data_IF_507093481214
#
_entry.id   IF_507093481214
#
_cell.length_a   1.000
_cell.length_b   1.000
_cell.length_c   1.000
_cell.angle_alpha   90.00
_cell.angle_beta   90.00
_cell.angle_gamma   90.00
#
_symmetry.space_group_name_H-M   'P 1'
#
loop_
_entity.id
_entity.type
_entity.pdbx_description
1 polymer ?
2 water ?
#
# COMPACT_ATOMS: atom_id res chain seq x y z
N UNK A 5 1.22 2.58 14.74
CA UNK A 5 1.40 1.52 13.70
C UNK A 5 1.80 2.13 12.36
N UNK A 6 2.68 1.43 11.66
CA UNK A 6 3.14 1.82 10.34
C UNK A 6 2.46 1.01 9.25
N UNK A 7 1.29 0.45 9.55
CA UNK A 7 0.58 -0.40 8.58
C UNK A 7 -0.33 0.43 7.67
N UNK A 8 -0.21 0.23 6.36
CA UNK A 8 -1.14 0.85 5.41
C UNK A 8 -1.80 -0.19 4.51
N UNK A 9 -3.02 0.10 4.06
CA UNK A 9 -3.62 -0.69 2.98
C UNK A 9 -3.78 0.19 1.75
N UNK A 10 -3.74 -0.44 0.59
CA UNK A 10 -3.77 0.26 -0.69
C UNK A 10 -4.84 -0.44 -1.49
N UNK A 11 -5.84 0.32 -1.93
CA UNK A 11 -7.01 -0.23 -2.59
C UNK A 11 -7.10 0.28 -4.02
N UNK A 12 -7.84 -0.46 -4.85
CA UNK A 12 -7.99 -0.12 -6.26
C UNK A 12 -6.67 -0.19 -7.04
N UNK A 13 -5.81 -1.13 -6.65
CA UNK A 13 -4.60 -1.49 -7.40
C UNK A 13 -4.95 -2.21 -8.67
N UNK A 14 -4.25 -1.86 -9.75
CA UNK A 14 -4.29 -2.66 -10.98
C UNK A 14 -3.85 -4.08 -10.61
N UNK A 15 -4.53 -5.08 -11.17
CA UNK A 15 -4.33 -6.47 -10.77
C UNK A 15 -3.04 -7.08 -11.34
N UNK A 16 -2.38 -6.33 -12.23
CA UNK A 16 -1.07 -6.73 -12.75
C UNK A 16 0.09 -6.33 -11.84
N UNK A 17 -0.16 -5.51 -10.81
CA UNK A 17 0.88 -5.17 -9.82
C UNK A 17 1.12 -6.38 -8.93
N UNK A 18 2.39 -6.77 -8.81
CA UNK A 18 2.79 -7.88 -7.96
C UNK A 18 3.55 -7.35 -6.75
N UNK A 19 4.01 -8.24 -5.86
CA UNK A 19 4.69 -7.80 -4.63
C UNK A 19 5.91 -6.90 -4.87
N UNK A 20 6.72 -7.23 -5.88
CA UNK A 20 7.93 -6.46 -6.18
C UNK A 20 7.60 -5.05 -6.68
N UNK A 21 6.61 -4.94 -7.57
CA UNK A 21 6.11 -3.64 -8.02
C UNK A 21 5.55 -2.82 -6.84
N UNK A 22 4.84 -3.46 -5.92
CA UNK A 22 4.34 -2.78 -4.72
C UNK A 22 5.49 -2.25 -3.86
N UNK A 23 6.49 -3.11 -3.62
CA UNK A 23 7.69 -2.72 -2.85
C UNK A 23 8.35 -1.53 -3.52
N UNK A 24 8.55 -1.62 -4.83
CA UNK A 24 9.17 -0.53 -5.58
C UNK A 24 8.41 0.80 -5.46
N UNK A 25 7.09 0.74 -5.38
CA UNK A 25 6.26 1.94 -5.24
C UNK A 25 6.39 2.57 -3.83
N UNK A 26 6.53 1.74 -2.81
CA UNK A 26 6.45 2.23 -1.42
C UNK A 26 7.75 2.30 -0.63
N UNK A 27 8.83 1.73 -1.17
CA UNK A 27 10.12 1.68 -0.45
C UNK A 27 10.72 3.07 -0.24
N UNK A 28 10.30 4.03 -1.07
CA UNK A 28 10.69 5.43 -0.91
C UNK A 28 10.46 6.00 0.51
N UNK A 29 9.36 5.59 1.15
CA UNK A 29 8.82 6.33 2.31
C UNK A 29 9.39 5.92 3.65
N UNK A 30 10.01 4.75 3.71
CA UNK A 30 10.57 4.26 4.96
C UNK A 30 11.00 2.82 4.85
N UNK A 31 11.43 2.28 5.98
CA UNK A 31 11.84 0.90 6.08
C UNK A 31 10.62 0.01 6.02
N UNK A 32 10.58 -0.88 5.03
CA UNK A 32 9.45 -1.80 4.85
C UNK A 32 9.79 -3.14 5.51
N UNK A 33 8.91 -3.56 6.42
CA UNK A 33 9.00 -4.83 7.12
C UNK A 33 8.40 -5.95 6.29
N UNK A 34 7.23 -5.70 5.73
CA UNK A 34 6.64 -6.65 4.81
C UNK A 34 5.70 -5.93 3.88
N UNK A 35 5.37 -6.59 2.78
CA UNK A 35 4.37 -6.03 1.91
C UNK A 35 3.92 -7.06 0.93
N UNK A 36 2.63 -7.03 0.64
CA UNK A 36 2.06 -8.05 -0.20
C UNK A 36 0.81 -7.56 -0.89
N UNK A 37 0.57 -8.12 -2.07
CA UNK A 37 -0.68 -7.97 -2.76
C UNK A 37 -1.53 -9.16 -2.35
N UNK A 38 -2.75 -8.90 -1.88
CA UNK A 38 -3.63 -9.98 -1.47
C UNK A 38 -4.23 -10.68 -2.70
N UNK A 39 -4.17 -12.01 -2.68
CA UNK A 39 -4.67 -12.80 -3.80
C UNK A 39 -5.48 -14.01 -3.34
N UNK A 40 -6.39 -14.45 -4.21
CA UNK A 40 -7.20 -15.63 -3.96
C UNK A 40 -6.83 -16.69 -5.00
N UNK A 41 -7.70 -17.68 -5.21
CA UNK A 41 -7.43 -18.76 -6.16
C UNK A 41 -7.23 -18.23 -7.59
N UNK A 42 -7.87 -17.10 -7.90
CA UNK A 42 -7.89 -16.56 -9.25
C UNK A 42 -6.99 -15.34 -9.47
N UNK A 43 -5.97 -15.19 -8.63
CA UNK A 43 -4.98 -14.13 -8.80
C UNK A 43 -5.20 -12.96 -7.85
N UNK A 44 -4.57 -11.83 -8.17
CA UNK A 44 -4.68 -10.62 -7.35
C UNK A 44 -6.13 -10.24 -7.06
N UNK A 45 -6.37 -9.80 -5.83
CA UNK A 45 -7.68 -9.30 -5.45
C UNK A 45 -7.74 -7.76 -5.54
N UNK A 46 -6.67 -7.16 -6.05
CA UNK A 46 -6.67 -5.73 -6.34
C UNK A 46 -6.42 -4.82 -5.16
N UNK A 47 -5.87 -5.38 -4.08
CA UNK A 47 -5.43 -4.57 -2.95
C UNK A 47 -4.17 -5.09 -2.29
N UNK A 48 -3.49 -4.21 -1.55
CA UNK A 48 -2.22 -4.57 -0.95
C UNK A 48 -2.02 -4.02 0.43
N UNK A 49 -1.02 -4.57 1.10
CA UNK A 49 -0.65 -4.16 2.46
C UNK A 49 0.83 -3.83 2.47
N UNK A 50 1.20 -2.77 3.17
CA UNK A 50 2.61 -2.46 3.40
C UNK A 50 2.75 -2.16 4.88
N UNK A 51 3.68 -2.86 5.52
CA UNK A 51 3.98 -2.67 6.94
C UNK A 51 5.29 -1.91 7.07
N UNK A 52 5.22 -0.62 7.42
CA UNK A 52 6.44 0.14 7.64
C UNK A 52 6.84 -0.01 9.09
N UNK A 53 8.13 0.17 9.36
CA UNK A 53 8.64 0.20 10.73
C UNK A 53 8.05 1.36 11.57
N UNK A 54 7.84 2.52 10.95
CA UNK A 54 7.31 3.68 11.68
C UNK A 54 6.01 4.26 11.14
N UNK A 55 5.26 4.87 12.06
CA UNK A 55 4.05 5.63 11.75
C UNK A 55 4.33 6.79 10.79
N UNK A 56 5.44 7.49 11.02
CA UNK A 56 5.80 8.63 10.17
C UNK A 56 6.00 8.21 8.72
N UNK A 57 6.56 7.01 8.51
CA UNK A 57 6.74 6.50 7.14
C UNK A 57 5.39 6.29 6.47
N UNK A 58 4.46 5.67 7.21
CA UNK A 58 3.08 5.47 6.71
C UNK A 58 2.41 6.80 6.32
N UNK A 59 2.62 7.84 7.12
CA UNK A 59 2.03 9.15 6.85
C UNK A 59 2.64 9.78 5.61
N UNK A 60 3.94 9.59 5.41
CA UNK A 60 4.62 10.08 4.20
C UNK A 60 4.05 9.37 2.97
N UNK A 61 3.85 8.06 3.09
CA UNK A 61 3.28 7.26 1.98
C UNK A 61 1.86 7.73 1.60
N UNK A 62 1.03 7.95 2.61
CA UNK A 62 -0.35 8.43 2.41
C UNK A 62 -0.35 9.80 1.77
N UNK A 63 0.49 10.70 2.28
CA UNK A 63 0.55 12.07 1.77
C UNK A 63 0.85 12.06 0.27
N UNK A 64 1.82 11.26 -0.14
CA UNK A 64 2.28 11.26 -1.54
C UNK A 64 1.40 10.42 -2.47
N UNK A 65 0.90 9.29 -1.99
CA UNK A 65 0.29 8.27 -2.85
C UNK A 65 -1.23 8.18 -2.84
N UNK A 66 -1.86 8.64 -1.76
CA UNK A 66 -3.33 8.55 -1.68
C UNK A 66 -3.96 9.38 -2.80
N UNK A 67 -4.81 8.74 -3.61
CA UNK A 67 -5.48 9.41 -4.72
C UNK A 67 -4.70 9.52 -6.01
N UNK A 68 -3.46 9.03 -6.01
CA UNK A 68 -2.58 9.12 -7.18
C UNK A 68 -2.88 8.03 -8.22
N UNK A 69 -2.47 8.27 -9.46
CA UNK A 69 -2.60 7.30 -10.54
C UNK A 69 -1.51 6.23 -10.46
N UNK A 70 -1.94 4.98 -10.35
CA UNK A 70 -1.06 3.83 -10.52
C UNK A 70 -1.70 3.02 -11.65
N UNK A 71 -1.03 3.00 -12.80
CA UNK A 71 -1.64 2.58 -14.06
C UNK A 71 -2.80 3.52 -14.40
N UNK A 72 -3.94 2.98 -14.82
CA UNK A 72 -5.09 3.81 -15.20
C UNK A 72 -6.04 4.11 -14.03
N UNK A 73 -5.60 3.77 -12.82
CA UNK A 73 -6.51 3.65 -11.69
C UNK A 73 -6.01 4.46 -10.49
N UNK A 74 -6.87 5.32 -9.95
CA UNK A 74 -6.53 6.05 -8.73
C UNK A 74 -6.51 5.07 -7.58
N UNK A 75 -5.45 5.10 -6.79
CA UNK A 75 -5.39 4.25 -5.63
C UNK A 75 -5.81 5.02 -4.39
N UNK A 76 -6.42 4.30 -3.46
CA UNK A 76 -6.62 4.80 -2.13
C UNK A 76 -5.51 4.21 -1.26
N UNK A 77 -4.93 5.03 -0.39
CA UNK A 77 -3.96 4.59 0.61
C UNK A 77 -4.42 5.10 2.00
N UNK A 78 -4.50 4.20 2.98
CA UNK A 78 -4.96 4.58 4.31
C UNK A 78 -4.28 3.81 5.41
N UNK A 79 -4.29 4.36 6.62
CA UNK A 79 -3.77 3.66 7.80
C UNK A 79 -4.74 2.57 8.25
N UNK A 80 -4.19 1.45 8.72
CA UNK A 80 -5.01 0.44 9.39
C UNK A 80 -5.67 0.97 10.66
N UNK A 81 -4.89 1.70 11.46
CA UNK A 81 -5.37 2.28 12.70
C UNK A 81 -5.14 3.79 12.66
N UNK A 82 -6.17 4.55 12.99
CA UNK A 82 -6.08 6.01 12.96
C UNK A 82 -5.49 6.57 14.26
N UNK A 83 -4.97 7.79 14.20
CA UNK A 83 -4.43 8.47 15.38
C UNK A 83 -5.55 8.75 16.39
N UNK A 84 -5.17 8.80 17.67
CA UNK A 84 -6.13 9.03 18.75
C UNK A 84 -6.76 10.42 18.67
N UNK A 85 -8.07 10.48 18.93
CA UNK A 85 -8.82 11.73 18.88
C UNK A 85 -10.01 11.69 19.84
#
# INVERSE_FOLDING_TARGET
GPLGSGNIFIKNLDKSIDNKALYDTFSAFGNILSCKVVCDENGSKGYGFVHFETQEAAERAIEKMNGMLLNDRKVFVGRFKSRKEREAELGARAKEFTNVYIKNFGPGSTRAAAS
#
